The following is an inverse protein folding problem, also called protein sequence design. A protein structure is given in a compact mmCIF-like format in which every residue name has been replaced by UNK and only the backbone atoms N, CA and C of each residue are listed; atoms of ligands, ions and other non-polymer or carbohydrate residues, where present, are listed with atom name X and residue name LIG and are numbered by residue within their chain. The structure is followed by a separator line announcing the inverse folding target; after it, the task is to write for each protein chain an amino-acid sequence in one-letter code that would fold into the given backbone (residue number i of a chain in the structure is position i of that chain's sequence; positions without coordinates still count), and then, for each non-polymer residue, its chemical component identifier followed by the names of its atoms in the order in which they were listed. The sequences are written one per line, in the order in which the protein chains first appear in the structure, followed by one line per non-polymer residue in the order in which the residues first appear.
data_IF_317789514475
#
_entry.id   IF_317789514475
#
_cell.length_a   1.000
_cell.length_b   1.000
_cell.length_c   1.000
_cell.angle_alpha   90.00
_cell.angle_beta   90.00
_cell.angle_gamma   90.00
#
_symmetry.space_group_name_H-M   'P 1'
#
loop_
_entity.id
_entity.type
_entity.pdbx_description
1 polymer ?
#
# COMPACT_ATOMS: atom_id res chain seq x y z
N UNK A 1 7.13 39.08 9.55
CA UNK A 1 6.87 38.43 8.51
C UNK A 1 6.06 37.19 9.18
N UNK A 2 4.49 36.75 8.63
CA UNK A 2 3.84 35.46 9.12
C UNK A 2 4.91 34.24 8.98
N UNK A 3 5.02 33.19 10.05
CA UNK A 3 6.25 32.21 9.69
C UNK A 3 5.50 31.47 9.08
N UNK A 4 4.00 31.22 9.66
CA UNK A 4 2.82 30.35 9.54
C UNK A 4 2.83 30.18 8.04
N UNK A 5 2.93 31.84 6.95
CA UNK A 5 1.77 31.91 5.82
C UNK A 5 3.20 31.39 5.06
N UNK A 6 4.38 31.96 5.61
CA UNK A 6 5.52 31.92 4.60
C UNK A 6 5.81 30.30 4.75
N UNK A 7 6.30 29.43 5.75
CA UNK A 7 5.92 27.77 5.63
C UNK A 7 5.19 27.04 4.89
N UNK A 8 3.74 27.62 4.78
CA UNK A 8 2.89 27.23 3.57
C UNK A 8 3.24 27.90 2.46
N UNK A 9 3.83 28.76 1.94
CA UNK A 9 4.50 28.95 0.69
C UNK A 9 6.01 28.24 0.62
N UNK A 10 6.73 28.45 1.27
CA UNK A 10 7.35 27.49 0.93
C UNK A 10 7.61 26.19 0.38
N UNK A 11 6.28 24.88 1.50
CA UNK A 11 6.31 23.71 1.09
C UNK A 11 5.50 23.81 -0.12
N UNK A 12 4.55 24.71 -0.72
CA UNK A 12 3.59 25.00 -2.02
C UNK A 12 4.70 25.07 -3.07
N UNK A 13 5.86 25.85 -2.74
CA UNK A 13 6.72 26.16 -4.37
C UNK A 13 7.29 24.79 -4.66
N UNK A 14 8.00 23.69 -3.41
CA UNK A 14 8.65 22.47 -3.64
C UNK A 14 7.71 21.78 -4.04
N UNK A 15 6.12 21.13 -3.32
CA UNK A 15 5.15 20.22 -3.99
C UNK A 15 4.98 21.01 -5.46
N UNK A 16 4.78 21.67 -5.87
CA UNK A 16 4.54 22.56 -7.41
C UNK A 16 6.01 22.13 -8.40
N UNK A 17 6.73 22.05 -7.95
CA UNK A 17 8.42 21.61 -8.44
C UNK A 17 8.71 23.88 -8.95
N UNK A 18 7.77 24.72 -7.87
CA UNK A 18 8.13 25.59 -8.47
C UNK A 18 7.12 26.91 -8.58
N UNK A 19 7.71 28.05 -8.32
CA UNK A 19 7.31 29.19 -8.27
C UNK A 19 5.93 29.99 -9.21
N UNK A 20 6.00 29.77 -9.80
CA UNK A 20 4.99 30.16 -10.98
C UNK A 20 3.78 29.32 -10.48
N UNK A 21 4.07 28.29 -10.58
CA UNK A 21 2.69 26.94 -10.04
C UNK A 21 2.47 27.14 -8.89
N UNK A 22 3.27 27.51 -7.62
CA UNK A 22 2.76 27.33 -5.99
C UNK A 22 2.09 28.80 -6.46
N UNK A 23 2.39 29.75 -7.09
CA UNK A 23 1.61 31.10 -7.00
C UNK A 23 0.59 31.27 -7.71
N UNK A 24 -0.03 29.85 -8.55
CA UNK A 24 -1.42 29.80 -9.05
C UNK A 24 -2.06 28.93 -8.18
N UNK A 25 -1.56 27.98 -7.60
CA UNK A 25 -2.21 27.24 -6.91
C UNK A 25 -2.11 27.92 -5.55
N UNK A 26 -1.95 29.04 -5.18
CA UNK A 26 -2.08 29.80 -3.65
C UNK A 26 -2.87 30.73 -4.07
N UNK A 27 -3.60 31.45 -5.58
CA UNK A 27 -3.56 32.29 -5.42
C UNK A 27 -3.34 33.88 -4.98
N UNK A 28 -1.95 33.60 -5.56
CA UNK A 28 -1.25 34.89 -5.31
C UNK A 28 -0.33 35.29 -6.72
N UNK A 29 0.11 36.60 -5.98
CA UNK A 29 1.14 37.24 -7.56
C UNK A 29 2.69 36.32 -7.51
N UNK A 30 3.45 36.10 -8.52
CA UNK A 30 4.58 35.24 -8.58
C UNK A 30 5.65 35.88 -7.82
N UNK A 31 5.60 37.08 -7.73
CA UNK A 31 6.78 38.29 -7.17
C UNK A 31 6.27 37.61 -5.43
N UNK A 32 5.09 37.85 -5.10
CA UNK A 32 4.51 37.72 -3.67
C UNK A 32 5.22 36.38 -2.95
N UNK A 33 5.50 35.59 -3.73
CA UNK A 33 5.72 33.96 -3.33
C UNK A 33 7.16 34.24 -3.54
N UNK A 34 7.87 34.46 -4.65
CA UNK A 34 9.33 35.07 -4.43
C UNK A 34 9.84 35.52 -3.23
N UNK A 35 8.98 36.88 -2.83
CA UNK A 35 9.25 37.31 -1.81
C UNK A 35 9.22 36.88 -0.14
N UNK A 36 7.88 36.40 0.04
CA UNK A 36 7.86 35.22 1.23
C UNK A 36 8.66 34.63 1.13
N UNK A 37 9.29 33.35 0.55
CA UNK A 37 10.31 32.86 0.70
C UNK A 37 11.66 33.30 0.67
N UNK A 38 11.95 34.17 0.47
CA UNK A 38 13.18 35.09 0.18
C UNK A 38 13.21 36.13 1.79
N UNK A 39 12.14 36.17 2.49
CA UNK A 39 11.84 36.69 3.37
C UNK A 39 12.06 35.56 4.66
N UNK A 40 11.56 34.19 4.00
CA UNK A 40 11.71 33.01 4.90
C UNK A 40 13.18 32.55 5.29
N UNK A 41 13.87 32.57 4.31
CA UNK A 41 15.42 32.08 4.23
C UNK A 41 16.66 33.30 4.76
N UNK A 42 15.82 34.78 4.30
CA UNK A 42 16.77 35.82 5.34
C UNK A 42 16.59 35.99 6.78
N UNK A 43 14.95 34.60 7.23
CA UNK A 43 14.79 34.80 8.67
C UNK A 43 15.58 33.92 9.02
N UNK A 44 15.75 32.60 8.28
CA UNK A 44 16.11 31.53 9.20
C UNK A 44 17.85 31.71 8.79
N UNK A 45 18.24 32.75 8.15
CA UNK A 45 19.96 32.50 7.56
C UNK A 45 20.78 31.56 7.00
N UNK A 46 19.55 30.80 6.12
CA UNK A 46 20.15 30.22 5.38
C UNK A 46 19.29 30.16 3.81
N UNK A 47 20.12 29.11 3.07
CA UNK A 47 18.96 29.06 1.99
C UNK A 47 18.65 27.44 1.76
N UNK A 48 16.93 27.51 1.75
CA UNK A 48 16.39 26.47 1.22
C UNK A 48 16.44 25.69 -0.23
N UNK A 49 16.55 26.91 -0.93
CA UNK A 49 16.53 26.52 -2.53
C UNK A 49 17.52 27.12 -2.79
N UNK A 50 18.49 26.30 -4.24
CA UNK A 50 19.04 25.96 -5.34
C UNK A 50 18.11 27.23 -6.41
N UNK A 51 18.63 28.33 -6.57
CA UNK A 51 17.97 29.55 -7.53
C UNK A 51 18.76 28.52 -8.56
N UNK A 52 17.72 28.08 -9.20
CA UNK A 52 18.17 27.68 -10.92
C UNK A 52 16.68 28.04 -11.71
N UNK A 53 16.79 28.17 -12.91
CA UNK A 53 16.18 29.34 -13.83
C UNK A 53 15.08 28.63 -14.15
N UNK A 54 15.49 27.07 -13.93
CA UNK A 54 14.66 25.95 -14.48
C UNK A 54 13.97 24.97 -13.85
N UNK A 55 14.42 24.71 -12.29
CA UNK A 55 13.79 23.52 -11.49
C UNK A 55 14.04 24.16 -9.88
N UNK A 56 13.37 24.37 -9.06
CA UNK A 56 13.09 24.24 -7.79
C UNK A 56 14.16 22.74 -7.44
N UNK A 57 14.85 23.17 -6.95
CA UNK A 57 15.96 22.05 -5.70
C UNK A 57 16.31 22.79 -4.90
N UNK A 58 15.61 21.87 -3.72
CA UNK A 58 16.11 21.35 -2.22
C UNK A 58 18.01 21.58 -2.16
N UNK A 59 18.22 22.27 -1.11
CA UNK A 59 19.08 22.06 -0.21
C UNK A 59 19.32 20.99 0.72
N UNK A 60 20.26 20.80 1.16
CA UNK A 60 20.14 19.90 2.42
C UNK A 60 19.78 20.66 3.55
N UNK A 61 20.04 21.58 3.87
CA UNK A 61 19.07 22.52 4.90
C UNK A 61 17.52 22.54 4.65
N UNK A 62 17.46 23.05 3.04
CA UNK A 62 15.87 22.90 2.54
C UNK A 62 15.21 21.59 3.06
N UNK A 63 16.03 20.72 2.29
CA UNK A 63 15.32 18.85 2.88
C UNK A 63 14.80 19.08 4.21
N UNK A 64 16.02 19.03 5.22
CA UNK A 64 15.47 18.78 6.44
C UNK A 64 14.74 19.88 7.58
N UNK A 65 14.53 20.76 6.63
CA UNK A 65 13.37 22.33 7.78
C UNK A 65 12.22 22.02 6.53
N UNK A 66 11.85 21.04 5.48
CA UNK A 66 10.95 20.95 4.62
C UNK A 66 10.26 19.75 5.26
N UNK A 67 10.74 18.77 6.03
CA UNK A 67 10.28 17.81 6.56
C UNK A 67 9.58 18.09 8.18
N UNK A 68 9.95 19.06 8.65
CA UNK A 68 9.90 20.04 9.85
C UNK A 68 8.81 20.57 9.68
N UNK A 69 8.85 21.65 8.56
CA UNK A 69 7.27 22.26 8.07
C UNK A 69 6.22 21.60 8.07
N UNK A 70 6.36 20.32 7.17
CA UNK A 70 5.50 19.79 6.99
C UNK A 70 4.96 19.16 8.02
N UNK A 71 5.60 18.59 9.36
CA UNK A 71 5.23 18.30 10.58
C UNK A 71 4.24 19.60 11.44
N UNK A 72 4.97 20.83 11.37
CA UNK A 72 4.33 21.94 11.84
C UNK A 72 3.34 22.38 11.34
N UNK A 73 2.87 21.99 10.39
CA UNK A 73 1.33 22.49 9.35
C UNK A 73 0.72 21.53 9.53
N UNK A 74 0.79 20.51 9.68
CA UNK A 74 -0.07 19.14 9.98
C UNK A 74 -0.77 19.67 11.91
N UNK A 75 0.55 19.77 12.43
CA UNK A 75 -0.27 20.23 13.77
C UNK A 75 -1.28 21.63 14.32
N UNK A 76 -0.82 22.51 13.34
CA UNK A 76 -1.44 23.32 13.25
C UNK A 76 -2.94 22.87 12.64
N UNK A 77 -3.23 22.28 11.51
CA UNK A 77 -4.17 21.53 10.94
C UNK A 77 -4.92 20.68 12.01
N UNK A 78 -3.94 20.38 12.78
CA UNK A 78 -4.46 19.23 14.25
C UNK A 78 -5.54 20.18 15.04
N UNK A 79 -4.50 21.60 15.59
CA UNK A 79 -4.99 22.06 16.44
C UNK A 79 -6.55 22.97 15.91
N UNK A 80 -6.52 23.09 14.74
CA UNK A 80 -7.59 24.08 13.84
C UNK A 80 -8.76 22.97 13.92
N UNK A 81 -8.59 21.63 13.93
CA UNK A 81 -9.61 20.47 13.49
C UNK A 81 -10.20 20.56 15.36
N UNK A 82 -9.23 20.39 16.29
CA UNK A 82 -9.63 20.06 17.54
C UNK A 82 -10.78 21.41 18.04
N UNK A 83 -10.52 22.63 17.82
CA UNK A 83 -11.35 23.98 17.82
C UNK A 83 -12.53 23.31 16.93
N UNK A 84 -12.99 22.73 16.24
CA UNK A 84 -14.25 22.65 15.04
C UNK A 84 -15.05 21.25 15.32
N UNK A 85 -14.41 20.29 15.82
CA UNK A 85 -14.88 18.66 15.25
C UNK A 85 -15.93 18.47 15.05
N UNK A 86 -17.18 19.20 14.95
CA UNK A 86 -18.54 18.84 14.58
C UNK A 86 -19.06 18.88 13.40
N UNK A 87 -18.37 19.89 12.08
CA UNK A 87 -18.92 20.63 11.04
C UNK A 87 -18.08 20.44 9.83
N UNK A 88 -17.09 19.71 9.99
CA UNK A 88 -15.74 20.26 8.73
C UNK A 88 -15.75 18.66 7.74
N UNK A 89 -16.04 19.41 6.46
CA UNK A 89 -15.72 18.78 5.61
C UNK A 89 -14.05 17.89 5.50
N UNK A 90 -13.78 16.94 4.94
CA UNK A 90 -12.53 16.50 4.98
C UNK A 90 -11.58 17.42 4.02
N UNK A 91 -10.97 17.48 3.62
CA UNK A 91 -9.97 18.61 2.73
C UNK A 91 -8.26 18.79 3.64
N UNK A 92 -7.42 19.19 2.13
CA UNK A 92 -6.14 18.66 2.53
C UNK A 92 -5.07 17.73 1.64
N UNK A 93 -3.96 17.50 2.15
CA UNK A 93 -3.35 16.99 1.66
C UNK A 93 -3.20 15.26 2.52
N UNK A 94 -2.92 14.44 1.86
CA UNK A 94 -3.33 13.09 2.71
C UNK A 94 -1.96 12.21 1.86
N UNK A 95 -0.61 12.06 3.21
CA UNK A 95 0.42 11.24 2.59
C UNK A 95 0.21 9.73 2.98
N UNK A 96 0.56 8.63 2.31
CA UNK A 96 0.29 7.49 1.99
C UNK A 96 1.60 6.72 1.62
N UNK A 97 1.78 6.08 2.42
CA UNK A 97 3.27 4.83 2.35
C UNK A 97 2.64 3.92 2.12
N UNK A 98 2.47 2.54 1.15
CA UNK A 98 1.96 1.44 1.28
C UNK A 98 3.13 0.46 -0.21
N UNK A 99 2.93 -0.54 0.04
CA UNK A 99 3.57 -1.87 -1.04
C UNK A 99 3.09 -1.47 -2.39
N UNK A 100 4.35 -1.69 -2.95
CA UNK A 100 3.76 -1.36 -4.57
C UNK A 100 2.73 -2.12 -5.00
N UNK A 101 2.48 -3.40 -5.15
CA UNK A 101 1.70 -4.32 -5.40
C UNK A 101 0.47 -3.83 -4.35
N UNK A 102 -0.10 -3.24 -3.50
CA UNK A 102 -1.27 -2.52 -2.79
C UNK A 102 -2.05 -1.80 -3.67
N UNK A 103 -1.10 -0.51 -3.72
CA UNK A 103 -1.03 0.73 -4.82
C UNK A 103 -1.52 0.15 -6.15
N UNK A 104 -1.28 -0.52 -7.15
CA UNK A 104 -1.13 -0.89 -8.19
C UNK A 104 -3.00 -2.00 -8.07
N UNK A 105 -2.99 -2.77 -7.48
CA UNK A 105 -3.62 -3.93 -7.56
C UNK A 105 -5.15 -3.25 -6.86
N UNK A 106 -5.48 -2.62 -5.79
CA UNK A 106 -6.06 -2.31 -5.09
C UNK A 106 -6.58 -1.11 -5.09
N UNK A 107 -5.27 0.10 -4.22
CA UNK A 107 -5.90 1.36 -4.28
C UNK A 107 -6.17 2.17 -5.58
N UNK A 108 -5.71 1.97 -6.75
CA UNK A 108 -5.65 2.38 -7.65
C UNK A 108 -7.13 2.20 -8.73
N UNK A 109 -7.90 1.24 -8.09
CA UNK A 109 -9.17 0.85 -8.87
C UNK A 109 -10.15 1.72 -7.87
N UNK A 110 -10.04 2.14 -6.42
CA UNK A 110 -10.83 2.50 -5.78
C UNK A 110 -10.91 4.20 -5.41
N UNK A 111 -9.75 4.36 -5.61
CA UNK A 111 -9.17 6.12 -5.71
C UNK A 111 -10.31 6.60 -6.44
N UNK A 112 -10.51 6.99 -7.80
CA UNK A 112 -11.79 7.40 -8.30
C UNK A 112 -12.88 7.45 -7.54
N UNK A 113 -13.53 6.16 -6.68
CA UNK A 113 -14.59 6.61 -5.62
C UNK A 113 -14.36 7.33 -4.19
N UNK A 114 -13.07 7.16 -3.86
CA UNK A 114 -13.13 8.53 -3.10
C UNK A 114 -12.53 9.65 -3.50
N UNK A 115 -12.07 10.43 -4.43
CA UNK A 115 -12.22 11.70 -5.02
C UNK A 115 -13.37 12.23 -5.36
N UNK A 116 -14.10 11.05 -5.66
CA UNK A 116 -15.31 12.14 -5.84
C UNK A 116 -16.15 12.20 -4.59
N UNK A 117 -16.44 11.41 -3.65
CA UNK A 117 -16.73 11.39 -2.30
C UNK A 117 -16.27 12.20 -1.44
N UNK A 118 -14.98 12.93 -1.49
CA UNK A 118 -14.07 13.64 -0.68
C UNK A 118 -13.32 14.63 -1.97
N UNK A 119 -14.09 15.57 -2.75
CA UNK A 119 -13.26 16.20 -3.41
C UNK A 119 -11.88 17.57 -3.42
N UNK A 120 -12.31 17.54 -1.98
CA UNK A 120 -11.32 18.98 -1.38
C UNK A 120 -10.09 17.48 -0.90
N UNK A 121 -9.97 16.72 -0.96
CA UNK A 121 -8.67 15.99 -0.26
C UNK A 121 -8.02 15.39 -1.46
N UNK A 122 -6.89 15.76 -1.13
CA UNK A 122 -5.60 15.09 -2.70
C UNK A 122 -4.82 13.77 -1.65
N UNK A 123 -4.82 12.80 -2.38
CA UNK A 123 -3.98 11.54 -1.71
C UNK A 123 -2.74 11.59 -2.85
N UNK A 124 -1.65 11.61 -1.75
CA UNK A 124 0.08 11.31 -2.55
C UNK A 124 0.35 9.78 -1.91
N UNK A 125 0.77 9.29 -2.73
CA UNK A 125 0.95 7.52 -2.51
C UNK A 125 2.60 7.42 -3.03
N UNK A 126 3.23 7.26 -1.39
CA UNK A 126 4.64 6.23 -2.11
C UNK A 126 4.65 5.01 -1.71
N UNK A 127 4.89 4.36 -2.72
CA UNK A 127 4.92 3.08 -3.57
C UNK A 127 6.31 2.68 -3.34
N UNK A 128 6.74 2.00 -2.29
CA UNK A 128 8.37 1.53 -2.52
C UNK A 128 9.02 0.10 -1.05
N UNK A 129 9.05 -0.69 -2.06
CA UNK A 129 9.84 -1.61 -1.16
C UNK A 129 8.75 -3.03 0.07
N UNK A 130 9.16 -3.28 0.70
CA UNK A 130 8.25 -4.05 2.11
C UNK A 130 7.98 -3.01 2.66
N UNK A 131 7.00 -2.25 3.15
CA UNK A 131 6.17 -1.83 4.06
C UNK A 131 6.31 -2.77 5.30
N UNK A 132 7.27 -2.99 6.27
CA UNK A 132 7.04 -3.78 7.82
C UNK A 132 7.01 -2.71 9.09
N UNK A 133 6.82 -1.71 8.95
CA UNK A 133 6.28 -0.26 9.91
C UNK A 133 6.21 0.89 9.43
N UNK A 134 5.53 1.30 10.56
CA UNK A 134 4.82 2.86 10.57
C UNK A 134 6.07 3.96 10.28
N UNK A 135 5.86 4.60 9.34
CA UNK A 135 6.56 5.77 8.92
C UNK A 135 6.41 7.02 9.35
N UNK A 136 6.45 7.88 10.37
CA UNK A 136 5.99 9.16 10.54
C UNK A 136 5.80 9.94 10.07
N UNK A 137 7.05 10.09 8.84
CA UNK A 137 6.74 11.04 7.98
C UNK A 137 5.24 11.43 6.91
N UNK A 138 4.54 9.80 7.15
CA UNK A 138 3.15 9.89 6.50
C UNK A 138 2.43 9.55 7.32
N UNK A 139 0.88 10.32 6.73
CA UNK A 139 -0.39 10.58 7.58
C UNK A 139 -0.69 8.52 8.26
N UNK A 140 -0.58 8.01 7.05
CA UNK A 140 -0.82 6.46 7.00
C UNK A 140 0.29 5.63 6.26
N UNK A 141 0.33 4.34 6.80
CA UNK A 141 1.38 3.30 6.28
C UNK A 141 -0.08 2.04 5.82
N UNK A 142 0.09 1.80 4.61
CA UNK A 142 -0.59 0.49 4.70
C UNK A 142 0.39 -0.82 4.65
N UNK A 143 0.47 -2.03 5.76
CA UNK A 143 1.35 -3.01 5.97
C UNK A 143 0.89 -4.01 5.96
N UNK A 144 1.76 -4.82 4.88
CA UNK A 144 1.64 -6.35 4.80
C UNK A 144 2.41 -7.51 5.81
N UNK A 145 1.55 -7.72 6.98
CA UNK A 145 1.87 -8.70 7.66
C UNK A 145 1.59 -10.10 7.92
N UNK A 146 2.09 -11.08 8.19
CA UNK A 146 1.78 -12.30 8.60
C UNK A 146 1.73 -12.43 10.41
N UNK A 147 2.56 -11.55 10.98
CA UNK A 147 2.31 -11.48 12.46
C UNK A 147 1.21 -9.91 12.79
N UNK A 148 0.68 -9.90 14.11
CA UNK A 148 0.20 -8.76 15.06
C UNK A 148 1.58 -7.62 14.70
N UNK A 149 1.00 -6.43 14.64
CA UNK A 149 1.96 -5.30 14.26
C UNK A 149 1.92 -4.93 15.60
N UNK A 150 3.61 -4.72 15.73
CA UNK A 150 3.99 -4.28 17.14
C UNK A 150 4.24 -2.82 17.28
N UNK A 151 4.52 -1.94 18.15
CA UNK A 151 5.17 -0.32 18.21
C UNK A 151 3.92 0.52 18.76
N UNK A 152 4.17 1.47 18.83
CA UNK A 152 3.87 2.82 19.32
C UNK A 152 2.92 3.67 18.08
N UNK A 153 1.84 3.19 17.50
CA UNK A 153 1.17 2.84 16.58
C UNK A 153 -0.46 2.46 16.63
N UNK A 154 -1.66 2.95 15.88
CA UNK A 154 -2.74 2.76 15.93
C UNK A 154 -2.66 2.76 14.82
N UNK A 155 -3.23 1.27 14.69
CA UNK A 155 -3.48 0.34 13.37
C UNK A 155 -4.67 -0.60 13.21
N UNK A 156 -5.30 -0.49 12.34
CA UNK A 156 -6.43 -1.31 11.74
C UNK A 156 -6.72 -2.19 11.09
N UNK A 157 -7.25 -3.18 11.12
CA UNK A 157 -6.74 -4.72 9.70
C UNK A 157 -8.10 -4.03 8.74
N UNK A 158 -7.46 -4.10 7.59
CA UNK A 158 -8.29 -3.70 6.33
C UNK A 158 -8.83 -5.11 6.04
N UNK A 159 -8.17 -6.30 5.83
CA UNK A 159 -8.54 -7.39 5.32
C UNK A 159 -7.54 -8.62 5.39
N UNK A 160 -7.77 -9.95 5.63
CA UNK A 160 -6.88 -10.95 5.58
C UNK A 160 -6.42 -11.11 3.90
N UNK A 161 -5.68 -12.07 3.51
CA UNK A 161 -5.43 -12.20 1.88
C UNK A 161 -4.60 -13.63 2.10
N UNK A 162 -4.86 -14.88 1.61
CA UNK A 162 -4.34 -15.67 1.06
C UNK A 162 -3.01 -15.09 0.18
N UNK A 163 -1.94 -16.55 0.51
CA UNK A 163 -1.00 -16.66 -0.70
C UNK A 163 -1.15 -18.00 -1.21
N UNK A 164 -1.70 -17.73 -2.99
CA UNK A 164 -2.16 -19.18 -3.17
C UNK A 164 -1.24 -19.76 -4.45
N UNK A 165 -1.73 -20.51 -4.91
CA UNK A 165 -0.79 -20.79 -6.18
C UNK A 165 -1.68 -20.48 -7.22
N UNK A 166 -1.28 -20.15 -8.29
CA UNK A 166 -1.85 -19.36 -9.75
C UNK A 166 -1.13 -19.84 -10.60
N UNK A 167 -1.43 -20.16 -12.08
CA UNK A 167 -0.55 -20.24 -13.30
C UNK A 167 -1.85 -19.37 -14.06
N UNK A 168 -1.06 -19.48 -15.46
CA UNK A 168 -2.19 -18.95 -16.89
C UNK A 168 -2.72 -20.14 -17.47
N UNK A 169 -3.85 -20.30 -18.13
CA UNK A 169 -4.92 -21.10 -18.67
C UNK A 169 -4.11 -22.02 -19.47
N UNK A 170 -3.31 -21.53 -20.31
CA UNK A 170 -2.30 -21.79 -21.56
C UNK A 170 -1.10 -22.87 -20.99
N UNK A 171 -0.61 -22.61 -19.97
CA UNK A 171 0.64 -23.79 -19.15
C UNK A 171 -0.05 -24.69 -18.84
N UNK A 172 -1.39 -24.80 -18.03
CA UNK A 172 -1.71 -25.57 -17.24
C UNK A 172 -2.26 -26.47 -18.31
N UNK A 173 -2.62 -26.10 -19.33
CA UNK A 173 -2.86 -26.51 -20.78
C UNK A 173 -2.19 -27.46 -21.37
N UNK A 174 -1.33 -26.79 -21.05
CA UNK A 174 0.31 -27.49 -22.02
C UNK A 174 1.12 -28.61 -20.93
N UNK A 175 0.93 -28.00 -19.77
CA UNK A 175 1.73 -29.09 -18.78
C UNK A 175 0.55 -29.74 -17.84
N UNK A 176 -0.48 -29.87 -17.25
CA UNK A 176 -1.41 -30.28 -16.88
C UNK A 176 -2.05 -29.50 -15.53
N UNK A 177 -2.96 -29.96 -14.75
CA UNK A 177 -3.04 -29.41 -13.76
C UNK A 177 -2.56 -30.04 -12.52
N UNK A 178 -2.21 -29.86 -11.50
CA UNK A 178 -1.77 -30.75 -10.23
C UNK A 178 -2.94 -31.32 -9.65
N UNK A 179 -3.08 -31.81 -9.04
CA UNK A 179 -4.21 -32.14 -7.74
C UNK A 179 -3.69 -32.49 -6.38
N UNK A 180 -2.31 -32.59 -6.47
CA UNK A 180 -1.92 -33.15 -5.01
C UNK A 180 -0.20 -31.98 -5.34
N UNK A 181 -0.02 -31.77 -4.12
CA UNK A 181 1.62 -30.73 -3.82
C UNK A 181 2.68 -31.65 -4.61
N UNK A 182 2.71 -33.02 -4.17
CA UNK A 182 3.59 -33.39 -4.98
C UNK A 182 3.78 -33.53 -6.62
N UNK A 183 2.93 -33.44 -7.00
CA UNK A 183 2.78 -33.03 -8.77
C UNK A 183 3.41 -31.71 -8.79
N UNK A 184 3.74 -30.77 -7.99
CA UNK A 184 4.28 -29.52 -8.16
C UNK A 184 5.82 -29.67 -8.68
N UNK A 185 6.23 -31.01 -8.35
CA UNK A 185 7.71 -31.19 -8.55
C UNK A 185 7.85 -31.11 -10.05
N UNK A 186 6.96 -31.87 -10.90
CA UNK A 186 6.85 -31.44 -12.49
C UNK A 186 6.65 -30.30 -13.03
N UNK A 187 6.37 -29.57 -12.31
CA UNK A 187 5.87 -28.13 -12.81
C UNK A 187 7.01 -26.75 -12.71
N UNK A 188 7.36 -26.30 -13.79
CA UNK A 188 7.87 -25.31 -13.47
C UNK A 188 7.63 -24.02 -12.63
N UNK A 189 7.70 -23.41 -11.35
CA UNK A 189 8.10 -22.39 -10.24
C UNK A 189 8.51 -21.39 -10.51
N UNK A 190 7.38 -20.40 -10.15
CA UNK A 190 8.66 -18.66 -9.67
C UNK A 190 8.08 -18.52 -8.58
N UNK A 191 9.50 -18.73 -7.84
CA UNK A 191 10.16 -18.94 -6.09
C UNK A 191 10.60 -17.68 -6.75
N UNK A 192 10.29 -16.78 -5.34
CA UNK A 192 11.28 -15.97 -4.98
C UNK A 192 12.21 -16.21 -4.08
N UNK A 193 13.52 -15.39 -4.37
CA UNK A 193 14.86 -16.27 -3.61
C UNK A 193 15.16 -15.30 -2.21
N UNK A 194 13.97 -16.17 -1.37
CA UNK A 194 14.06 -15.93 -0.18
C UNK A 194 14.48 -17.18 0.49
N UNK A 195 15.38 -17.25 1.45
CA UNK A 195 15.91 -18.33 2.15
C UNK A 195 14.97 -19.49 2.59
N UNK A 196 13.38 -19.15 2.84
CA UNK A 196 12.83 -20.22 3.59
C UNK A 196 12.01 -20.88 2.38
N UNK A 197 11.75 -19.81 1.08
CA UNK A 197 11.27 -20.80 -0.01
C UNK A 197 12.37 -21.27 -1.02
N UNK A 198 13.50 -21.50 -0.42
CA UNK A 198 14.53 -22.05 -1.14
C UNK A 198 14.91 -23.06 -0.97
N UNK A 199 14.26 -23.86 0.79
CA UNK A 199 14.06 -24.97 1.21
C UNK A 199 13.37 -25.63 1.04
N UNK A 200 12.14 -25.09 0.10
CA UNK A 200 10.78 -25.88 -0.28
C UNK A 200 10.05 -24.95 0.10
N UNK A 201 8.57 -24.89 -0.60
CA UNK A 201 7.33 -24.53 -0.38
C UNK A 201 6.48 -25.54 0.33
N UNK A 202 6.11 -24.53 1.47
CA UNK A 202 5.29 -25.28 2.38
C UNK A 202 3.84 -25.15 2.37
N UNK A 203 3.15 -26.05 1.73
CA UNK A 203 1.76 -26.40 1.88
C UNK A 203 1.34 -26.44 3.00
N UNK A 204 -0.32 -25.64 3.22
CA UNK A 204 -0.90 -26.20 4.36
C UNK A 204 -2.42 -26.41 3.75
N UNK A 205 -3.09 -27.44 4.16
CA UNK A 205 -4.19 -27.64 3.74
C UNK A 205 -5.30 -27.36 4.60
N UNK A 206 -6.62 -26.68 4.57
CA UNK A 206 -7.43 -26.56 5.35
C UNK A 206 -7.85 -24.66 4.99
N UNK A 207 -8.93 -24.67 5.75
CA UNK A 207 -9.42 -23.50 6.49
C UNK A 207 -8.91 -22.82 7.18
N UNK A 208 -9.30 -20.86 7.07
CA UNK A 208 -8.95 -19.97 7.73
C UNK A 208 -9.54 -19.75 9.37
N UNK A 209 -9.32 -19.89 10.16
CA UNK A 209 -9.24 -19.88 11.68
C UNK A 209 -8.19 -19.83 12.66
N UNK A 210 -8.05 -19.08 13.77
CA UNK A 210 -7.05 -19.28 14.86
C UNK A 210 -7.17 -20.07 15.67
N UNK A 211 -8.40 -20.65 15.63
CA UNK A 211 -8.91 -21.98 16.21
C UNK A 211 -8.63 -23.21 16.02
N UNK A 212 -8.42 -23.55 15.01
CA UNK A 212 -8.04 -24.95 14.10
C UNK A 212 -6.87 -25.36 14.28
N UNK A 213 -6.19 -25.98 14.11
CA UNK A 213 -4.82 -27.16 14.44
C UNK A 213 -4.85 -26.90 12.94
N UNK A 214 -3.32 -26.60 12.73
CA UNK A 214 -3.14 -26.55 11.31
C UNK A 214 -3.23 -28.13 10.63
N UNK A 215 -4.05 -28.25 8.90
CA UNK A 215 -4.35 -29.52 8.52
C UNK A 215 -3.15 -29.72 8.19
N UNK A 216 -3.08 -30.67 7.09
CA UNK A 216 -2.68 -31.40 6.55
C UNK A 216 -1.31 -30.75 5.64
N UNK A 217 0.05 -30.44 6.56
CA UNK A 217 1.19 -29.84 5.84
C UNK A 217 1.73 -30.68 5.26
N UNK A 218 2.82 -30.33 4.22
CA UNK A 218 3.28 -30.75 2.74
C UNK A 218 4.11 -29.76 2.58
N UNK A 219 5.78 -30.53 2.38
CA UNK A 219 6.97 -29.56 2.13
C UNK A 219 7.12 -29.99 0.22
N UNK A 220 7.15 -29.12 -0.33
CA UNK A 220 7.47 -29.83 -1.65
C UNK A 220 8.38 -28.90 -2.30
N UNK A 221 9.43 -29.22 -3.40
CA UNK A 221 10.77 -29.00 -3.85
C UNK A 221 10.34 -28.92 -5.27
N UNK A 222 9.92 -27.99 -5.77
CA UNK A 222 9.89 -27.65 -7.44
C UNK A 222 11.31 -28.44 -8.26
N UNK A 223 10.75 -29.48 -8.70
CA UNK A 223 12.23 -29.59 -9.53
C UNK A 223 12.61 -28.97 -10.56
N UNK A 224 12.09 -27.98 -11.06
CA UNK A 224 12.66 -27.14 -12.26
C UNK A 224 11.95 -25.88 -11.24
N UNK A 225 12.99 -24.83 -11.17
CA UNK A 225 13.38 -23.97 -11.26
C UNK A 225 12.52 -22.87 -12.40
N UNK A 226 12.14 -22.16 -12.61
CA UNK A 226 11.42 -20.81 -13.64
C UNK A 226 13.23 -20.12 -13.61
N UNK A 227 13.11 -19.60 -15.40
CA UNK A 227 14.55 -18.56 -15.22
C UNK A 227 14.40 -17.24 -14.74
N UNK A 228 12.99 -17.02 -13.77
CA UNK A 228 12.54 -15.96 -13.29
C UNK A 228 12.84 -16.20 -11.85
N UNK A 229 14.13 -15.57 -11.06
CA UNK A 229 14.00 -15.25 -9.66
C UNK A 229 13.51 -13.77 -9.23
N UNK A 230 12.73 -13.85 -8.43
CA UNK A 230 12.20 -11.73 -7.91
C UNK A 230 11.44 -12.02 -6.96
N UNK A 231 11.98 -11.23 -5.74
CA UNK A 231 10.89 -10.85 -4.50
C UNK A 231 9.92 -9.37 -5.42
N UNK A 232 9.89 -8.88 -6.23
CA UNK A 232 9.02 -8.27 -6.98
C UNK A 232 7.80 -8.89 -7.15
N UNK A 233 6.44 -8.55 -6.33
CA UNK A 233 4.87 -8.91 -6.73
C UNK A 233 4.68 -8.81 -8.17
N UNK A 234 4.59 -7.87 -8.67
CA UNK A 234 4.02 -7.58 -10.12
C UNK A 234 4.65 -8.34 -11.03
N UNK A 235 5.76 -8.44 -10.88
CA UNK A 235 7.15 -8.98 -11.86
C UNK A 235 5.96 -10.43 -11.71
N UNK A 236 6.44 -10.94 -10.43
CA UNK A 236 5.94 -12.38 -10.43
C UNK A 236 4.35 -12.61 -11.19
N UNK A 237 3.59 -11.48 -10.90
CA UNK A 237 2.18 -11.88 -11.18
C UNK A 237 2.30 -11.70 -13.18
N UNK A 238 3.09 -10.71 -13.16
CA UNK A 238 3.30 -10.86 -14.87
C UNK A 238 3.80 -11.60 -15.76
N UNK A 239 4.90 -12.52 -15.21
CA UNK A 239 5.38 -13.74 -15.59
C UNK A 239 4.54 -15.03 -15.09
N UNK A 240 3.41 -15.22 -14.51
CA UNK A 240 2.50 -15.93 -14.22
C UNK A 240 1.38 -15.80 -15.31
N UNK A 241 1.14 -14.11 -15.64
CA UNK A 241 0.37 -14.36 -16.99
C UNK A 241 0.50 -14.59 -18.08
N UNK A 242 2.10 -14.73 -18.31
CA UNK A 242 2.56 -14.95 -19.27
C UNK A 242 2.95 -16.49 -19.47
N UNK A 243 2.66 -17.21 -18.61
CA UNK A 243 2.83 -19.21 -18.57
C UNK A 243 3.94 -19.35 -18.39
N UNK A 244 5.06 -18.43 -17.42
CA UNK A 244 6.27 -18.70 -17.15
C UNK A 244 6.40 -20.11 -16.04
N UNK A 245 4.93 -20.43 -15.44
CA UNK A 245 4.86 -21.00 -14.61
C UNK A 245 4.33 -20.80 -13.62
N UNK A 246 3.52 -21.89 -12.65
CA UNK A 246 3.08 -21.96 -11.22
C UNK A 246 3.63 -20.91 -10.05
N UNK A 247 2.92 -19.84 -9.68
CA UNK A 247 3.23 -18.97 -8.79
C UNK A 247 2.78 -18.61 -7.86
N UNK A 248 3.12 -18.21 -6.88
CA UNK A 248 2.57 -18.38 -5.26
C UNK A 248 2.19 -16.12 -5.52
N UNK A 249 0.72 -15.90 -5.05
CA UNK A 249 0.70 -14.76 -4.91
C UNK A 249 -0.56 -14.15 -3.80
N UNK A 250 -0.31 -13.08 -3.71
CA UNK A 250 -1.14 -12.42 -2.74
C UNK A 250 -2.69 -12.56 -2.93
N UNK A 251 -3.88 -13.01 -2.71
CA UNK A 251 -5.46 -13.01 -3.73
C UNK A 251 -5.35 -11.67 -3.92
N UNK A 252 -5.13 -10.30 -3.28
CA UNK A 252 -5.41 -9.36 -3.48
C UNK A 252 -4.63 -8.86 -4.59
N UNK A 253 -3.69 -9.21 -5.18
CA UNK A 253 -2.98 -9.33 -6.76
C UNK A 253 -3.78 -10.15 -7.54
N UNK A 254 -4.21 -11.12 -7.72
CA UNK A 254 -4.79 -12.07 -8.60
C UNK A 254 -6.13 -11.92 -8.64
N UNK A 255 -7.10 -11.05 -7.90
CA UNK A 255 -8.61 -10.70 -8.35
C UNK A 255 -8.95 -11.08 -9.47
N UNK A 256 -8.33 -9.72 -10.08
CA UNK A 256 -9.14 -9.76 -11.26
C UNK A 256 -8.99 -10.58 -12.45
N UNK A 257 -7.30 -10.72 -12.20
CA UNK A 257 -6.95 -11.90 -13.48
C UNK A 257 -7.97 -13.36 -12.90
N UNK A 258 -8.17 -13.69 -11.61
CA UNK A 258 -9.57 -14.93 -11.44
C UNK A 258 -10.83 -14.97 -11.69
N UNK A 259 -11.00 -13.62 -11.90
CA UNK A 259 -12.24 -12.85 -12.37
C UNK A 259 -12.55 -12.99 -14.03
N UNK A 260 -11.23 -12.29 -14.72
CA UNK A 260 -11.25 -12.34 -16.25
C UNK A 260 -10.92 -14.10 -16.85
N UNK A 261 -10.68 -15.01 -15.98
CA UNK A 261 -10.08 -16.43 -16.34
C UNK A 261 -8.19 -16.27 -16.65
N UNK A 262 -7.82 -14.91 -16.57
CA UNK A 262 -6.50 -14.93 -16.59
C UNK A 262 -5.49 -16.08 -15.98
N UNK A 263 -5.88 -16.33 -15.08
CA UNK A 263 -5.28 -17.01 -13.97
C UNK A 263 -6.28 -17.60 -13.21
N UNK A 264 -5.59 -18.89 -13.38
CA UNK A 264 -6.41 -19.91 -12.56
C UNK A 264 -5.76 -20.65 -10.95
N UNK A 265 -6.82 -20.44 -10.19
CA UNK A 265 -5.79 -21.12 -9.17
C UNK A 265 -5.71 -22.41 -8.81
N UNK A 266 -4.36 -23.11 -8.46
CA UNK A 266 -3.62 -24.08 -8.31
C UNK A 266 -4.28 -24.59 -7.01
N UNK A 267 -3.92 -26.36 -6.84
CA UNK A 267 -4.04 -26.53 -5.56
C UNK A 267 -5.29 -26.08 -4.84
N UNK A 268 -6.58 -25.97 -5.19
CA UNK A 268 -7.32 -24.39 -4.16
C UNK A 268 -7.56 -24.57 -3.07
N UNK A 269 -7.58 -26.55 -2.62
CA UNK A 269 -7.67 -27.13 -0.99
C UNK A 269 -6.16 -26.57 -0.40
N UNK A 270 -5.24 -25.94 -0.87
CA UNK A 270 -4.04 -25.86 -0.36
C UNK A 270 -3.49 -24.23 -0.45
N UNK A 271 -3.07 -23.37 0.39
CA UNK A 271 -2.81 -22.14 0.42
C UNK A 271 -0.67 -22.18 0.88
N UNK A 272 -0.38 -21.32 1.00
CA UNK A 272 1.76 -21.31 1.27
C UNK A 272 1.19 -20.45 2.48
N UNK A 273 0.72 -19.65 2.97
CA UNK A 273 0.65 -18.47 3.71
C UNK A 273 -0.33 -18.05 3.93
N UNK A 274 -0.57 -17.45 4.86
CA UNK A 274 -1.41 -16.06 5.06
C UNK A 274 -1.19 -14.51 5.50
N UNK A 275 -1.52 -13.51 5.48
CA UNK A 275 -1.34 -12.44 5.55
C UNK A 275 -2.63 -11.55 5.82
N UNK A 276 -2.71 -10.40 6.59
CA UNK A 276 -3.22 -8.88 7.13
C UNK A 276 -2.39 -7.89 6.05
N UNK A 277 -3.82 -7.38 5.64
CA UNK A 277 -3.67 -5.85 5.03
C UNK A 277 -3.95 -5.37 6.42
N UNK A 278 -2.76 -4.65 7.46
CA UNK A 278 -3.36 -3.26 8.19
C UNK A 278 -3.61 -1.80 7.36
N UNK A 279 -3.85 -0.71 7.91
CA UNK A 279 -3.99 0.74 7.68
C UNK A 279 -3.52 0.99 9.19
N UNK A 280 -2.32 1.32 9.46
CA UNK A 280 -1.23 2.36 10.42
C UNK A 280 -1.00 3.39 10.12
N UNK A 281 -1.16 4.36 11.21
CA UNK A 281 -1.19 5.64 11.59
C UNK A 281 0.37 5.75 12.82
N UNK A 282 0.28 7.07 12.54
CA UNK A 282 1.45 7.51 13.72
C UNK A 282 0.53 7.42 15.34
N UNK A 283 0.83 7.19 16.73
CA UNK A 283 0.31 7.42 17.75
C UNK A 283 0.00 9.16 17.98
N UNK A 284 -1.30 9.57 17.30
CA UNK A 284 -1.13 11.27 17.55
C UNK A 284 -2.21 11.28 18.63
N UNK A 285 -2.45 12.42 19.26
CA UNK A 285 -3.99 12.87 20.40
C UNK A 285 -5.49 13.21 18.94
N UNK A 286 -4.88 13.49 17.73
CA UNK A 286 -6.06 13.71 17.24
C UNK A 286 -5.31 13.29 16.07
N UNK A 287 -6.59 12.66 15.56
CA UNK A 287 -6.41 12.03 13.81
C UNK A 287 -6.62 13.11 12.80
N UNK A 288 -6.79 13.62 12.07
CA UNK A 288 -6.95 14.60 10.73
C UNK A 288 -8.26 14.05 10.13
N UNK A 289 -9.25 14.85 10.07
CA UNK A 289 -10.81 14.29 9.70
C UNK A 289 -10.26 13.80 8.39
N UNK A 290 -9.69 14.61 7.24
CA UNK A 290 -8.64 13.63 6.06
C UNK A 290 -8.69 12.03 6.49
N UNK A 291 -7.69 12.19 7.47
CA UNK A 291 -7.13 10.87 7.35
C UNK A 291 -8.22 9.65 7.73
N UNK A 292 -9.18 10.10 9.10
CA UNK A 292 -9.86 9.43 9.08
C UNK A 292 -10.98 8.71 8.07
N UNK A 293 -11.56 9.71 7.25
CA UNK A 293 -12.30 9.69 6.01
C UNK A 293 -11.77 8.68 5.24
N UNK A 294 -10.31 8.31 4.99
CA UNK A 294 -9.54 7.66 4.24
C UNK A 294 -9.85 6.28 4.78
N UNK A 295 -9.41 6.09 5.94
CA UNK A 295 -9.37 5.15 6.86
C UNK A 295 -10.48 4.12 6.75
N UNK A 296 -11.62 5.00 7.34
CA UNK A 296 -12.74 4.35 7.08
C UNK A 296 -13.78 4.40 5.49
N UNK A 297 -13.16 4.90 4.80
CA UNK A 297 -13.30 4.35 2.89
C UNK A 297 -12.43 3.28 2.99
N UNK A 298 -11.71 3.10 3.24
CA UNK A 298 -10.56 1.72 3.22
C UNK A 298 -11.12 0.62 3.79
N UNK A 299 -11.76 0.71 5.09
CA UNK A 299 -12.48 -0.23 5.99
C UNK A 299 -14.18 -0.56 5.37
N UNK A 300 -14.25 0.22 4.59
CA UNK A 300 -15.56 0.05 3.58
C UNK A 300 -15.60 -0.74 2.63
N UNK A 301 -14.23 -0.71 2.08
CA UNK A 301 -14.01 -1.67 0.78
C UNK A 301 -13.21 -2.65 1.33
N UNK A 302 -12.78 -2.92 2.06
CA UNK A 302 -12.30 -4.49 2.36
C UNK A 302 -12.48 -4.78 3.38
N UNK A 303 -13.29 -4.55 4.13
CA UNK A 303 -14.35 -4.97 5.36
C UNK A 303 -14.21 -4.99 6.45
N UNK A 304 -12.78 -4.70 6.92
CA UNK A 304 -12.09 -4.99 7.99
C UNK A 304 -11.89 -6.19 9.11
N UNK A 305 -12.35 -7.45 8.35
CA UNK A 305 -13.01 -8.52 9.03
C UNK A 305 -11.84 -9.64 8.83
N UNK A 306 -11.80 -10.86 9.29
CA UNK A 306 -11.22 -12.21 9.20
C UNK A 306 -11.13 -12.77 8.21
N UNK A 307 -11.68 -12.41 7.04
CA UNK A 307 -11.77 -12.82 6.04
C UNK A 307 -10.95 -12.57 4.64
N UNK A 308 -10.93 -13.08 3.55
CA UNK A 308 -9.86 -12.73 1.96
C UNK A 308 -11.44 -12.41 1.24
N UNK A 309 -11.89 -10.94 1.40
CA UNK A 309 -12.84 -10.60 0.35
C UNK A 309 -12.16 -10.83 -1.21
N UNK A 310 -11.20 -10.78 -1.70
CA UNK A 310 -11.19 -10.68 -2.80
C UNK A 310 -10.82 -12.73 -3.35
N UNK A 311 -10.43 -13.55 -2.73
CA UNK A 311 -11.19 -15.11 -2.79
C UNK A 311 -12.97 -15.06 -2.90
N UNK A 312 -13.13 -14.36 -2.00
CA UNK A 312 -14.63 -14.45 -2.19
C UNK A 312 -15.22 -13.54 -3.38
N UNK A 313 -14.55 -12.67 -3.77
CA UNK A 313 -15.42 -12.17 -4.79
C UNK A 313 -14.78 -13.03 -5.80
N UNK A 314 -13.96 -13.56 -6.24
CA UNK A 314 -13.66 -14.09 -7.57
C UNK A 314 -14.29 -15.82 -7.36
N UNK A 315 -14.75 -15.59 -6.19
CA UNK A 315 -15.81 -17.45 -6.41
C UNK A 315 -15.20 -18.25 -6.02
N UNK A 316 -13.57 -17.94 -5.26
CA UNK A 316 -12.39 -19.00 -5.09
C UNK A 316 -12.03 -18.96 -3.91
N UNK A 317 -13.37 -18.70 -3.11
CA UNK A 317 -13.26 -18.86 -1.43
C UNK A 317 -12.76 -20.00 -0.88
N UNK A 318 -11.98 -20.23 0.16
CA UNK A 318 -11.63 -21.58 0.42
C UNK A 318 -13.04 -21.82 1.79
N UNK A 319 -13.91 -22.44 1.49
CA UNK A 319 -15.22 -22.87 2.19
C UNK A 319 -14.69 -22.62 3.42
N UNK A 320 -15.58 -21.83 4.20
CA UNK A 320 -15.78 -21.56 5.81
C UNK A 320 -16.49 -22.31 6.01
N UNK A 321 -16.13 -23.72 7.41
CA UNK A 321 -16.85 -24.66 7.74
C UNK A 321 -17.93 -23.18 8.87
N UNK A 322 -19.17 -23.65 8.15
CA UNK A 322 -20.52 -22.17 8.94
C UNK A 322 -20.41 -22.82 10.22
N UNK A 323 -20.66 -22.17 11.25
CA UNK A 323 -20.41 -21.61 12.50
C UNK A 323 -22.12 -22.75 12.86
N UNK A 324 -21.56 -23.61 12.83
CA UNK A 324 -23.13 -24.67 13.36
C UNK A 324 -23.82 -23.71 14.84
N UNK A 325 -24.96 -23.41 13.86
CA UNK A 325 -25.87 -22.91 15.26
C UNK A 325 -26.24 -24.02 16.49
#
# INVERSE_FOLDING_TARGET
MDQLRAMRVFARVVDEGGFAKAARALDLAPPVVTRVVAELEQHLGARLLHRTTRQVVLTEVGESYLEKVRQILLDVEESEALAGEATREPRGHLRLLCPPAVSVHQLAKHLPRFARQYPQVTVEINAFGPVETVDESYDLSIVASRHPLQGEFVARRLARTEVVLCAAPEYLDARGRPRHPDELTAHDAIVPPLADMQRGLVLTRGFFGDDEPPGETVTVQPARRSPLATTHIDTTYAAALHGLGIAGLPSFVIEDALLEHALERVLPQWRLFDSSLWVAMPSRKHVPVRTRAFVDFLIGIFGGEDRDPWLEAAGCATPTRGKAK
#
